data_IF_236097893185
#
_entry.id   IF_236097893185
#
_cell.length_a   1.000
_cell.length_b   1.000
_cell.length_c   1.000
_cell.angle_alpha   90.00
_cell.angle_beta   90.00
_cell.angle_gamma   90.00
#
_symmetry.space_group_name_H-M   'P 1'
#
loop_
_entity.id
_entity.type
_entity.pdbx_description
1 polymer ?
#
# COMPACT_ATOMS: atom_id res chain seq x y z
N UNK A 1 -9.67 12.43 5.99
CA UNK A 1 -8.50 11.87 5.74
C UNK A 1 -8.07 10.95 7.29
N UNK A 2 -8.65 9.95 7.28
CA UNK A 2 -8.55 9.34 8.37
C UNK A 2 -7.29 9.00 8.86
N UNK A 3 -6.74 9.03 10.58
CA UNK A 3 -5.64 8.09 11.07
C UNK A 3 -6.21 6.92 11.68
N UNK A 4 -6.23 6.08 10.17
CA UNK A 4 -6.82 4.60 10.42
C UNK A 4 -5.84 3.62 10.30
N UNK A 5 -4.61 3.62 10.90
CA UNK A 5 -3.98 2.57 11.18
C UNK A 5 -2.95 2.93 12.49
N UNK A 6 -3.47 3.25 13.76
CA UNK A 6 -2.63 3.09 14.80
C UNK A 6 -2.90 1.79 15.74
N UNK A 7 -3.14 0.89 15.62
CA UNK A 7 -3.62 0.02 16.68
C UNK A 7 -2.99 0.39 17.91
N UNK A 8 -3.35 0.78 19.10
CA UNK A 8 -2.78 0.99 20.13
C UNK A 8 -1.77 -0.18 20.59
N UNK A 9 -0.65 0.18 21.34
CA UNK A 9 0.44 -0.03 21.70
C UNK A 9 -0.14 -1.50 22.14
N UNK A 10 0.22 -2.98 22.37
CA UNK A 10 -0.32 -4.02 23.62
C UNK A 10 -0.49 -3.31 24.45
N UNK A 11 -1.26 -3.59 25.46
CA UNK A 11 -1.73 -3.69 27.17
C UNK A 11 -0.50 -3.98 27.27
N UNK A 12 -0.49 -5.39 27.59
CA UNK A 12 0.44 -6.00 28.37
C UNK A 12 2.23 -5.72 27.87
N UNK A 13 2.27 -5.48 26.85
CA UNK A 13 3.72 -4.60 26.69
C UNK A 13 4.26 -3.33 26.81
N UNK A 14 3.04 -2.83 26.90
CA UNK A 14 3.14 -1.05 26.73
C UNK A 14 2.97 -0.83 28.16
N UNK A 15 1.87 -1.46 28.85
CA UNK A 15 2.01 -0.95 30.43
C UNK A 15 2.10 0.23 30.47
N UNK A 16 1.76 1.29 30.27
CA UNK A 16 1.40 3.20 30.53
C UNK A 16 3.15 3.22 30.40
N UNK A 17 3.64 3.18 29.46
CA UNK A 17 4.98 3.10 28.85
C UNK A 17 5.99 2.74 30.06
N UNK A 18 5.61 1.59 30.77
CA UNK A 18 6.58 1.61 31.58
C UNK A 18 7.04 -0.37 30.92
N UNK A 19 6.62 -0.70 29.62
CA UNK A 19 7.84 -1.68 29.31
C UNK A 19 8.60 -1.19 28.24
N UNK A 20 9.60 -1.93 27.74
CA UNK A 20 9.96 -1.88 26.46
C UNK A 20 11.01 -3.04 26.05
N UNK A 21 11.52 -2.61 24.90
CA UNK A 21 13.16 -3.65 24.39
C UNK A 21 14.50 -3.44 24.55
N UNK A 22 15.13 -4.09 24.75
CA UNK A 22 16.88 -3.67 25.00
C UNK A 22 17.29 -4.83 24.02
N UNK A 23 18.65 -4.23 22.74
CA UNK A 23 19.08 -4.86 22.44
C UNK A 23 20.78 -4.43 23.27
N UNK A 24 21.20 -5.97 23.30
CA UNK A 24 22.81 -5.69 23.33
C UNK A 24 23.75 -7.07 22.90
N UNK A 25 24.81 -6.76 22.17
CA UNK A 25 25.85 -7.42 21.79
C UNK A 25 27.36 -7.45 22.57
N UNK A 26 27.13 -8.49 22.80
CA UNK A 26 28.30 -9.18 23.34
C UNK A 26 29.00 -10.72 22.63
N UNK A 27 30.41 -10.22 22.32
CA UNK A 27 31.16 -11.75 21.68
C UNK A 27 30.57 -12.21 20.79
N UNK A 28 29.80 -11.91 20.12
CA UNK A 28 29.15 -11.75 18.31
C UNK A 28 27.86 -12.55 18.98
N UNK A 29 27.34 -12.43 20.17
CA UNK A 29 26.02 -12.60 20.43
C UNK A 29 25.20 -11.69 20.58
N UNK A 30 24.23 -11.15 19.63
CA UNK A 30 23.07 -10.11 19.80
C UNK A 30 22.03 -11.19 20.95
N UNK A 31 21.54 -10.28 22.28
CA UNK A 31 20.71 -10.83 22.79
C UNK A 31 20.00 -9.37 23.06
N UNK A 32 18.31 -10.21 22.76
CA UNK A 32 17.01 -9.04 22.79
C UNK A 32 16.35 -9.34 24.00
N UNK A 33 15.78 -8.69 24.85
CA UNK A 33 14.97 -8.55 25.92
C UNK A 33 13.96 -7.51 25.75
N UNK A 34 12.95 -8.06 25.58
CA UNK A 34 11.47 -6.97 25.54
C UNK A 34 10.99 -7.61 27.19
N UNK A 35 10.30 -6.25 27.90
CA UNK A 35 9.75 -6.63 29.26
C UNK A 35 8.04 -5.30 29.19
N UNK A 36 7.76 -6.11 30.07
CA UNK A 36 6.48 -4.97 30.16
C UNK A 36 6.67 -4.00 31.53
N UNK A 37 7.47 -4.27 32.07
CA UNK A 37 7.19 -3.30 33.68
C UNK A 37 7.06 -3.79 34.52
N UNK A 38 6.90 -2.70 35.50
CA UNK A 38 6.46 -3.92 36.79
C UNK A 38 4.85 -3.37 36.71
N UNK A 39 4.30 -4.68 37.51
CA UNK A 39 2.95 -5.16 37.45
C UNK A 39 2.08 -5.61 38.56
N UNK A 40 1.17 -5.13 39.10
CA UNK A 40 0.47 -5.89 40.40
C UNK A 40 -0.43 -6.98 40.03
N UNK A 41 -0.29 -8.65 39.72
CA UNK A 41 -1.10 -9.05 39.98
C UNK A 41 -1.71 -9.39 41.15
N UNK A 42 -3.55 -9.53 40.72
CA UNK A 42 -4.47 -10.08 42.06
C UNK A 42 -3.99 -11.89 42.06
N UNK A 43 -4.23 -12.53 43.32
CA UNK A 43 -4.23 -13.92 42.61
C UNK A 43 -5.21 -14.50 42.08
N UNK A 44 -4.48 -15.41 41.49
CA UNK A 44 -5.60 -16.04 39.94
C UNK A 44 -5.70 -15.15 38.95
N UNK A 45 -4.93 -14.19 38.70
CA UNK A 45 -4.71 -13.57 37.38
C UNK A 45 -3.68 -14.01 36.10
N UNK A 46 -4.33 -13.68 35.52
CA UNK A 46 -3.61 -14.09 33.99
C UNK A 46 -2.51 -12.91 33.22
N UNK A 47 -1.74 -13.03 32.87
CA UNK A 47 -0.86 -12.10 31.71
C UNK A 47 -0.56 -13.03 30.72
N UNK A 48 -1.04 -12.31 29.58
CA UNK A 48 -1.14 -12.71 28.05
C UNK A 48 0.29 -12.04 27.58
N UNK A 49 1.58 -12.07 27.08
CA UNK A 49 2.37 -11.90 26.46
C UNK A 49 2.74 -12.33 25.21
N UNK A 50 2.21 -12.04 24.37
CA UNK A 50 1.91 -11.97 22.58
C UNK A 50 3.32 -11.60 21.87
N UNK A 51 3.61 -12.33 21.16
CA UNK A 51 5.13 -12.11 20.53
C UNK A 51 4.94 -12.83 19.11
N UNK A 52 6.03 -12.36 18.64
CA UNK A 52 5.89 -12.73 17.14
C UNK A 52 7.33 -12.28 16.49
N UNK A 53 8.28 -13.74 15.77
CA UNK A 53 9.48 -13.29 15.49
C UNK A 53 9.17 -13.17 13.97
N UNK A 54 9.75 -12.37 13.44
CA UNK A 54 10.12 -12.26 12.13
C UNK A 54 11.33 -12.35 11.62
N UNK A 55 12.07 -13.44 11.26
CA UNK A 55 13.59 -13.31 10.60
C UNK A 55 13.38 -12.89 9.90
N UNK A 56 14.20 -11.61 9.56
CA UNK A 56 15.23 -10.64 9.11
C UNK A 56 13.98 -9.78 7.77
N UNK A 57 13.33 -8.92 7.52
CA UNK A 57 12.51 -8.25 6.65
C UNK A 57 13.09 -7.56 6.04
N UNK A 58 14.09 -8.49 5.36
CA UNK A 58 15.14 -7.64 4.44
C UNK A 58 15.57 -8.18 3.45
N UNK A 59 16.26 -7.96 2.41
CA UNK A 59 16.27 -8.50 1.04
C UNK A 59 18.13 -7.50 0.60
N UNK A 60 18.36 -8.19 -0.59
CA UNK A 60 19.59 -7.35 -1.27
C UNK A 60 19.20 -6.57 -1.99
N UNK A 61 19.66 -5.62 -1.31
CA UNK A 61 19.65 -3.99 -2.32
C UNK A 61 20.18 -3.97 -3.99
N UNK A 62 19.33 -3.50 -4.43
CA UNK A 62 19.35 -3.53 -5.87
C UNK A 62 19.61 -1.98 -6.74
N UNK A 63 20.70 -1.66 -6.23
CA UNK A 63 20.84 -0.35 -6.63
C UNK A 63 20.62 -0.24 -8.42
N UNK A 64 20.84 -1.65 -9.24
CA UNK A 64 21.09 -1.17 -10.26
C UNK A 64 19.76 -0.95 -10.74
N UNK A 65 18.41 -1.95 -10.36
CA UNK A 65 17.07 -1.33 -10.64
C UNK A 65 16.96 -0.34 -10.43
N UNK A 66 17.41 0.20 -8.94
CA UNK A 66 17.12 1.63 -8.50
C UNK A 66 17.27 2.39 -9.72
N UNK A 67 18.64 2.62 -10.13
CA UNK A 67 18.82 3.40 -11.02
C UNK A 67 18.58 3.11 -12.43
N UNK A 68 18.18 2.08 -13.16
CA UNK A 68 17.72 1.72 -14.37
C UNK A 68 16.54 2.10 -14.58
N UNK A 69 15.15 2.23 -13.29
CA UNK A 69 13.61 2.30 -13.20
C UNK A 69 13.40 4.05 -13.03
N UNK A 70 12.75 3.80 -14.20
CA UNK A 70 12.12 5.52 -14.32
C UNK A 70 10.78 5.41 -14.79
N UNK A 71 10.16 6.45 -13.39
CA UNK A 71 8.40 6.32 -13.23
C UNK A 71 7.88 6.90 -13.85
N UNK A 72 7.16 6.75 -14.89
CA UNK A 72 6.19 7.71 -15.36
C UNK A 72 4.52 7.73 -13.79
N UNK A 73 4.31 9.03 -13.37
CA UNK A 73 3.23 8.99 -12.63
C UNK A 73 2.89 10.29 -12.76
N UNK A 74 1.37 9.98 -12.69
CA UNK A 74 0.40 11.75 -13.33
C UNK A 74 -1.15 11.08 -12.90
N UNK A 75 -1.92 11.74 -11.80
CA UNK A 75 -3.21 11.26 -11.38
C UNK A 75 -3.75 11.77 -12.27
N UNK A 76 -4.11 12.56 -13.36
CA UNK A 76 -5.10 12.44 -14.48
C UNK A 76 -5.00 12.30 -15.88
N UNK A 77 -3.73 12.31 -16.09
CA UNK A 77 -3.56 11.74 -17.32
C UNK A 77 -1.96 10.37 -17.26
N UNK A 78 -2.56 9.49 -17.14
CA UNK A 78 -1.28 8.00 -17.36
C UNK A 78 -0.62 8.00 -18.72
N UNK A 79 -0.88 8.59 -19.73
CA UNK A 79 -0.01 8.66 -20.89
C UNK A 79 0.90 9.98 -20.82
N UNK A 80 2.13 9.16 -20.83
CA UNK A 80 3.39 9.46 -21.29
C UNK A 80 3.60 10.13 -22.36
N UNK A 81 4.13 11.39 -22.72
CA UNK A 81 4.82 12.06 -23.58
C UNK A 81 5.76 11.75 -24.49
N UNK A 82 5.80 11.73 -25.73
CA UNK A 82 6.90 11.66 -26.11
C UNK A 82 8.67 11.60 -25.66
N UNK A 83 8.53 13.28 -25.23
CA UNK A 83 9.59 13.45 -23.96
C UNK A 83 9.94 12.44 -23.08
N UNK A 84 9.00 12.26 -22.35
CA UNK A 84 9.13 11.39 -21.46
C UNK A 84 9.81 9.97 -21.54
N UNK A 85 9.33 9.72 -22.96
CA UNK A 85 9.58 8.23 -23.06
C UNK A 85 11.42 8.07 -23.72
N UNK A 86 11.47 9.18 -24.27
CA UNK A 86 12.95 9.68 -24.53
C UNK A 86 13.59 9.90 -23.62
N UNK A 87 13.37 10.38 -22.56
CA UNK A 87 13.86 10.48 -21.33
C UNK A 87 14.46 9.74 -20.96
N UNK A 88 13.61 8.17 -20.82
CA UNK A 88 14.13 7.25 -20.55
C UNK A 88 12.89 5.85 -19.72
N UNK A 89 11.71 6.79 -19.85
CA UNK A 89 10.65 5.94 -18.85
C UNK A 89 10.26 4.82 -18.98
N UNK A 90 10.22 3.87 -18.04
CA UNK A 90 10.27 2.33 -18.59
C UNK A 90 9.59 1.42 -17.23
N UNK A 91 8.89 2.44 -16.58
CA UNK A 91 7.43 2.05 -15.31
C UNK A 91 6.42 3.32 -15.80
N UNK A 92 5.42 2.71 -15.83
CA UNK A 92 4.16 3.69 -16.04
C UNK A 92 3.24 2.86 -14.22
N UNK A 93 3.13 4.22 -13.43
CA UNK A 93 1.58 4.10 -12.65
C UNK A 93 0.81 4.55 -12.67
N UNK A 94 -0.56 3.87 -13.22
CA UNK A 94 -1.79 3.95 -13.61
C UNK A 94 -2.03 4.36 -12.49
N UNK A 95 -2.38 5.83 -11.82
CA UNK A 95 -3.16 5.84 -10.64
C UNK A 95 -5.10 5.34 -10.78
N UNK A 96 -5.99 5.65 -10.12
CA UNK A 96 -7.32 5.37 -10.32
C UNK A 96 -7.79 7.26 -10.48
N UNK A 97 -8.97 7.17 -10.74
CA UNK A 97 -9.72 8.19 -11.27
C UNK A 97 -9.46 8.57 -12.41
N UNK A 98 -8.92 8.13 -13.00
CA UNK A 98 -9.13 8.88 -14.99
C UNK A 98 -9.66 7.42 -15.71
N UNK A 99 -9.57 8.12 -17.20
CA UNK A 99 -10.06 6.92 -18.13
C UNK A 99 -9.36 5.48 -18.27
N UNK A 100 -7.91 5.46 -17.84
CA UNK A 100 -7.94 3.77 -18.16
C UNK A 100 -8.00 3.04 -16.72
N UNK A 101 -8.04 3.57 -15.32
CA UNK A 101 -8.51 2.80 -14.25
C UNK A 101 -9.05 3.72 -13.36
N UNK A 102 -10.75 4.22 -13.92
CA UNK A 102 -11.48 4.82 -13.28
C UNK A 102 -11.84 5.02 -11.45
N UNK A 103 -11.88 3.41 -11.36
CA UNK A 103 -12.38 2.86 -9.97
C UNK A 103 -11.38 2.87 -9.27
N UNK A 104 -11.47 3.14 -8.26
CA UNK A 104 -10.52 2.86 -7.25
C UNK A 104 -9.45 1.69 -6.75
N UNK A 105 -11.06 0.86 -7.07
CA UNK A 105 -10.34 -1.03 -6.56
C UNK A 105 -11.81 -1.93 -7.57
N UNK A 106 -11.87 -0.89 -8.46
CA UNK A 106 -12.72 -1.99 -9.53
C UNK A 106 -12.46 -2.01 -10.70
N UNK A 107 -11.26 -2.55 -11.45
CA UNK A 107 -10.88 -2.28 -12.92
C UNK A 107 -11.39 -2.83 -13.62
N UNK A 108 -11.86 -3.82 -13.28
CA UNK A 108 -13.33 -5.36 -14.39
C UNK A 108 -13.67 -4.50 -15.22
N UNK A 109 -14.19 -3.67 -15.24
CA UNK A 109 -15.34 -2.81 -15.97
C UNK A 109 -14.48 -1.66 -17.05
N UNK A 110 -13.43 -1.91 -17.04
CA UNK A 110 -12.63 -1.23 -17.98
C UNK A 110 -11.18 -1.79 -18.81
N UNK A 111 -11.66 -3.63 -18.73
CA UNK A 111 -10.14 -4.58 -18.89
C UNK A 111 -10.01 -4.45 -20.37
N UNK A 112 -11.02 -3.84 -21.32
CA UNK A 112 -10.46 -3.87 -22.71
C UNK A 112 -10.02 -2.72 -23.10
N UNK A 113 -10.14 -1.70 -22.77
CA UNK A 113 -9.29 -0.26 -22.11
C UNK A 113 -8.03 -0.38 -21.60
N UNK A 114 -7.98 -1.22 -20.38
CA UNK A 114 -6.66 -1.03 -19.67
C UNK A 114 -5.83 -1.98 -20.15
N UNK A 115 -6.14 -3.32 -20.97
CA UNK A 115 -5.39 -4.05 -21.92
C UNK A 115 -4.67 -2.92 -23.38
N UNK A 116 -5.79 -2.78 -23.79
CA UNK A 116 -5.18 -1.63 -24.98
C UNK A 116 -3.93 -0.69 -24.86
N UNK A 117 -4.41 -0.25 -23.03
CA UNK A 117 -2.62 0.49 -22.47
C UNK A 117 -1.24 -0.12 -22.35
N UNK A 118 -1.64 -1.43 -21.43
CA UNK A 118 -0.59 -2.12 -21.06
C UNK A 118 -0.03 -2.58 -22.61
N UNK A 119 -0.81 -3.16 -23.57
CA UNK A 119 -0.06 -3.82 -24.45
C UNK A 119 0.54 -2.59 -25.60
N UNK A 120 -0.55 -1.30 -25.44
CA UNK A 120 0.30 -0.29 -26.38
C UNK A 120 2.01 -0.07 -25.63
N UNK A 121 2.20 0.23 -24.32
CA UNK A 121 3.54 0.47 -23.21
C UNK A 121 4.12 -0.64 -23.81
N UNK A 122 3.60 -2.18 -23.42
CA UNK A 122 5.03 -3.15 -23.54
C UNK A 122 5.28 -3.19 -25.00
N UNK A 123 4.69 -3.20 -26.21
CA UNK A 123 5.47 -2.75 -27.39
C UNK A 123 6.75 -1.89 -27.43
N UNK A 124 6.61 -0.93 -26.03
CA UNK A 124 8.00 -0.03 -26.64
C UNK A 124 8.67 -0.19 -24.97
N UNK A 125 8.75 -1.48 -24.65
CA UNK A 125 9.52 -1.76 -23.63
C UNK A 125 9.24 -1.53 -22.32
N UNK A 126 8.17 -0.34 -21.90
CA UNK A 126 7.52 -0.01 -20.61
C UNK A 126 6.56 -0.85 -19.78
N UNK A 127 6.92 -1.02 -18.79
CA UNK A 127 6.12 -1.95 -17.65
C UNK A 127 4.87 -1.11 -17.62
N UNK A 128 3.78 -1.60 -16.95
CA UNK A 128 2.47 -0.90 -16.45
C UNK A 128 1.98 -1.27 -15.61
N UNK A 129 2.06 -0.61 -14.30
CA UNK A 129 1.39 -0.84 -12.47
C UNK A 129 0.59 0.04 -12.68
N UNK A 130 -0.60 -0.60 -11.70
CA UNK A 130 -1.89 -0.53 -11.14
C UNK A 130 -2.31 0.33 -9.64
N UNK A 131 -3.15 0.94 -9.56
CA UNK A 131 -3.29 1.45 -8.61
C UNK A 131 -4.40 0.40 -8.22
N UNK A 132 -4.73 -0.43 -6.97
CA UNK A 132 -5.70 -0.86 -6.84
C UNK A 132 -5.72 -1.42 -5.51
N UNK A 133 -6.49 -0.75 -4.47
CA UNK A 133 -6.52 -1.29 -3.20
C UNK A 133 -7.88 -1.84 -2.64
N UNK A 134 -7.66 -2.76 -1.54
CA UNK A 134 -8.97 -3.35 -0.92
C UNK A 134 -9.49 -2.62 0.40
N UNK A 135 -8.64 -1.97 0.95
CA UNK A 135 -9.66 -1.23 2.08
C UNK A 135 -10.34 -0.27 1.82
N UNK A 136 -10.86 0.12 0.43
CA UNK A 136 -11.87 0.97 -0.23
C UNK A 136 -12.88 -0.27 -1.28
N UNK A 137 -14.09 -0.25 -1.62
CA UNK A 137 -14.92 -0.86 -2.61
C UNK A 137 -15.66 0.34 -3.47
N UNK A 138 -15.41 0.16 -4.41
CA UNK A 138 -16.36 1.29 -5.28
C UNK A 138 -17.30 0.90 -5.24
N UNK A 139 -18.22 1.72 -5.38
CA UNK A 139 -20.03 1.32 -6.04
C UNK A 139 -20.29 0.79 -6.91
N UNK A 140 -19.56 1.27 -7.82
CA UNK A 140 -19.39 0.31 -9.52
C UNK A 140 -19.20 -1.51 -9.84
N UNK A 141 -18.59 -1.91 -8.05
CA UNK A 141 -19.07 -2.97 -7.91
C UNK A 141 -19.87 -4.31 -8.29
N UNK A 142 -20.00 -4.73 -9.31
CA UNK A 142 -21.46 -5.67 -9.58
C UNK A 142 -21.81 -6.44 -8.76
N UNK A 143 -21.35 -6.77 -8.17
CA UNK A 143 -21.70 -7.72 -6.90
C UNK A 143 -21.88 -7.10 -5.86
N UNK A 144 -22.15 -5.57 -5.64
CA UNK A 144 -22.41 -4.57 -4.64
C UNK A 144 -23.63 -5.68 -3.40
N UNK A 145 -24.50 -5.50 -4.52
CA UNK A 145 -25.71 -6.08 -3.31
C UNK A 145 -25.32 -7.89 -2.92
N UNK A 146 -25.01 -8.91 -3.51
CA UNK A 146 -24.24 -9.79 -2.76
C UNK A 146 -23.81 -9.86 -1.73
N UNK A 147 -22.93 -8.49 -2.12
CA UNK A 147 -21.79 -8.07 -0.45
C UNK A 147 -22.50 -7.64 0.29
N UNK A 148 -23.68 -6.61 -0.07
CA UNK A 148 -24.60 -5.97 1.15
C UNK A 148 -25.45 -6.74 1.97
N UNK A 149 -25.29 -8.22 1.29
CA UNK A 149 -26.65 -9.53 1.96
C UNK A 149 -25.93 -9.97 3.16
N UNK A 150 -24.48 -9.69 3.22
CA UNK A 150 -23.66 -10.48 4.29
C UNK A 150 -23.53 -9.33 5.42
N UNK A 151 -24.28 -8.30 5.37
CA UNK A 151 -24.17 -7.44 6.25
C UNK A 151 -22.90 -6.59 6.54
N UNK A 152 -22.45 -7.02 7.46
CA UNK A 152 -21.05 -6.31 8.45
C UNK A 152 -19.60 -7.24 7.72
N UNK A 153 -19.84 -8.14 7.58
CA UNK A 153 -18.59 -8.74 6.84
C UNK A 153 -17.63 -8.21 5.71
N UNK A 154 -18.11 -7.45 4.81
CA UNK A 154 -17.35 -7.38 3.82
C UNK A 154 -17.62 -5.00 3.96
N UNK A 155 -18.57 -4.76 4.40
CA UNK A 155 -18.67 -3.58 4.78
C UNK A 155 -18.15 -3.23 6.08
N UNK A 156 -17.38 -2.24 6.17
CA UNK A 156 -17.32 -1.62 7.80
C UNK A 156 -18.82 -0.92 7.55
N UNK A 157 -19.26 -1.49 9.12
CA UNK A 157 -20.53 -0.84 9.41
C UNK A 157 -20.50 0.75 10.02
N UNK A 158 -21.36 1.52 9.33
CA UNK A 158 -21.42 3.00 9.66
C UNK A 158 -22.72 3.65 9.66
N UNK A 159 -22.94 5.20 9.67
CA UNK A 159 -24.24 5.80 9.51
C UNK A 159 -24.67 6.11 8.43
N UNK A 160 -24.02 5.84 7.21
CA UNK A 160 -23.92 5.94 6.25
C UNK A 160 -23.88 7.71 5.60
N UNK A 161 -24.37 7.76 4.47
CA UNK A 161 -24.17 9.07 3.82
C UNK A 161 -23.28 9.46 2.75
N UNK A 162 -23.19 10.45 2.68
CA UNK A 162 -22.06 10.67 1.08
C UNK A 162 -22.80 10.92 0.01
N UNK A 163 -22.33 10.47 -1.17
CA UNK A 163 -22.99 10.55 -2.62
C UNK A 163 -24.26 10.34 -2.56
N UNK A 164 -25.02 10.78 -3.46
CA UNK A 164 -26.52 10.57 -3.50
C UNK A 164 -26.84 9.34 -4.00
N UNK A 165 -26.01 8.44 -4.77
CA UNK A 165 -26.50 7.28 -4.90
C UNK A 165 -26.26 6.37 -4.13
N UNK A 166 -25.20 5.93 -2.88
CA UNK A 166 -24.97 5.67 -2.04
C UNK A 166 -26.04 6.13 -0.57
N UNK A 167 -26.62 7.10 -0.49
CA UNK A 167 -27.99 7.16 0.25
C UNK A 167 -29.07 7.02 -0.63
N UNK A 168 -29.24 6.79 -1.51
CA UNK A 168 -30.58 6.39 -1.95
C UNK A 168 -30.65 4.35 -2.17
N UNK A 169 -29.56 3.93 -2.33
CA UNK A 169 -29.08 2.73 -2.57
C UNK A 169 -28.97 2.21 -1.64
N UNK A 170 -27.85 2.32 -0.84
CA UNK A 170 -27.45 1.81 0.36
C UNK A 170 -28.07 2.00 1.70
N UNK A 171 -28.56 3.49 2.29
CA UNK A 171 -29.10 3.93 2.72
C UNK A 171 -28.74 4.09 4.25
N UNK A 172 -27.85 3.04 4.94
CA UNK A 172 -27.37 2.84 6.52
C UNK A 172 -26.63 1.86 6.58
N UNK A 173 -26.02 1.42 6.94
CA UNK A 173 -25.12 0.07 7.72
C UNK A 173 -23.52 -0.12 6.78
N UNK A 174 -22.80 1.66 6.30
CA UNK A 174 -21.78 1.42 5.68
C UNK A 174 -21.21 2.44 5.87
N UNK A 175 -19.69 2.35 5.64
CA UNK A 175 -18.78 3.89 6.16
C UNK A 175 -18.43 4.50 4.67
N UNK A 176 -18.31 5.58 4.30
CA UNK A 176 -17.94 6.14 3.11
C UNK A 176 -17.02 6.52 3.21
N UNK A 177 -16.46 6.48 2.05
CA UNK A 177 -14.79 6.82 1.69
C UNK A 177 -14.23 7.73 0.80
N UNK A 178 -13.33 7.73 -0.24
CA UNK A 178 -13.00 8.22 -0.89
C UNK A 178 -14.30 8.46 -2.42
N UNK A 179 -14.20 9.97 -2.41
CA UNK A 179 -15.24 10.45 -3.51
C UNK A 179 -14.47 10.83 -4.45
N UNK A 180 -14.61 10.42 -5.83
CA UNK A 180 -13.82 11.28 -6.87
C UNK A 180 -14.47 11.53 -8.14
N UNK A 181 -15.01 12.60 -8.75
CA UNK A 181 -15.07 12.84 -9.96
C UNK A 181 -14.51 12.09 -10.95
N UNK A 182 -14.32 11.52 -12.50
CA UNK A 182 -13.54 10.47 -13.22
C UNK A 182 -13.62 11.87 -14.35
N UNK A 183 -12.22 11.74 -15.03
CA UNK A 183 -12.09 12.62 -15.28
C UNK A 183 -12.57 11.98 -16.66
N UNK A 184 -13.27 12.60 -17.92
CA UNK A 184 -13.60 12.00 -18.96
C UNK A 184 -14.71 11.08 -18.96
N UNK A 185 -15.44 11.49 -17.53
CA UNK A 185 -16.66 10.15 -17.83
C UNK A 185 -17.89 11.50 -16.46
N UNK A 186 -19.21 11.09 -17.57
CA UNK A 186 -20.38 11.39 -16.15
C UNK A 186 -20.40 10.90 -14.65
N UNK A 187 -19.50 10.08 -14.68
CA UNK A 187 -19.62 8.84 -13.61
C UNK A 187 -19.02 9.68 -12.31
N UNK A 188 -18.88 9.33 -11.01
CA UNK A 188 -17.98 9.15 -9.74
C UNK A 188 -17.89 8.06 -9.38
N UNK A 189 -16.77 7.93 -8.79
CA UNK A 189 -16.29 7.10 -7.67
C UNK A 189 -16.87 7.55 -5.99
N UNK A 190 -17.69 6.53 -5.59
CA UNK A 190 -18.04 6.72 -4.42
C UNK A 190 -18.23 5.81 -3.54
N UNK A 191 -16.54 5.24 -3.05
CA UNK A 191 -16.08 3.99 -2.29
C UNK A 191 -16.96 3.94 -1.25
N UNK A 192 -16.72 2.98 -0.50
CA UNK A 192 -17.31 1.88 0.72
C UNK A 192 -16.18 1.24 1.40
N UNK A 193 -15.76 2.10 2.78
CA UNK A 193 -15.00 1.18 3.37
C UNK A 193 -15.14 -0.19 4.04
N UNK A 194 -14.45 -1.05 3.18
CA UNK A 194 -14.27 -2.13 4.11
C UNK A 194 -13.75 -2.60 5.15
N UNK A 195 -14.61 -3.50 5.95
CA UNK A 195 -14.13 -3.96 7.14
C UNK A 195 -13.04 -4.87 7.46
N UNK A 196 -12.51 -5.12 6.80
CA UNK A 196 -10.66 -6.06 6.74
C UNK A 196 -11.07 -6.99 7.23
N UNK A 197 -10.04 -8.23 6.94
CA UNK A 197 -9.90 -9.41 7.10
C UNK A 197 -11.24 -10.68 6.84
N UNK A 198 -11.95 -10.37 6.08
CA UNK A 198 -13.33 -10.77 5.08
C UNK A 198 -13.20 -11.96 3.87
N UNK A 199 -13.63 -12.76 3.53
CA UNK A 199 -14.31 -13.69 2.63
C UNK A 199 -13.56 -12.53 1.26
N UNK A 200 -14.11 -11.16 0.94
CA UNK A 200 -13.62 -10.54 0.35
C UNK A 200 -11.64 -10.77 -0.30
N UNK A 201 -10.86 -10.59 0.30
CA UNK A 201 -9.74 -10.85 0.03
C UNK A 201 -9.12 -12.15 -1.04
N UNK A 202 -10.06 -13.35 -0.67
CA UNK A 202 -10.21 -13.74 -1.97
C UNK A 202 -10.28 -13.84 -3.45
N UNK A 203 -11.60 -12.19 -3.29
CA UNK A 203 -11.39 -11.65 -4.63
C UNK A 203 -10.51 -11.57 -5.34
N UNK A 204 -10.12 -10.45 -4.30
CA UNK A 204 -8.88 -9.44 -4.48
C UNK A 204 -8.20 -9.99 -5.10
N UNK A 205 -7.67 -11.18 -4.24
CA UNK A 205 -5.71 -12.28 -4.46
C UNK A 205 -6.02 -12.93 -5.86
N UNK A 206 -7.55 -13.33 -6.04
CA UNK A 206 -7.84 -13.92 -7.20
C UNK A 206 -7.95 -13.10 -8.84
N UNK A 207 -8.21 -11.61 -8.32
CA UNK A 207 -8.52 -10.67 -9.24
C UNK A 207 -7.74 -10.43 -9.93
N UNK A 208 -6.38 -10.01 -8.67
CA UNK A 208 -4.97 -9.50 -8.89
C UNK A 208 -4.57 -10.37 -9.90
N UNK A 209 -4.48 -11.75 -9.96
CA UNK A 209 -4.08 -13.03 -10.52
C UNK A 209 -4.46 -12.64 -11.99
N UNK A 210 -6.10 -12.51 -12.15
CA UNK A 210 -6.60 -12.68 -13.15
C UNK A 210 -6.32 -11.14 -14.12
N UNK A 211 -6.13 -9.95 -13.59
CA UNK A 211 -5.17 -9.04 -13.92
C UNK A 211 -3.90 -9.18 -14.54
N UNK A 212 -3.06 -9.64 -13.49
CA UNK A 212 -1.97 -9.86 -14.21
C UNK A 212 -2.27 -11.02 -15.58
N UNK A 213 -2.64 -11.81 -15.43
CA UNK A 213 -2.89 -13.22 -16.52
C UNK A 213 -3.36 -12.47 -17.96
N UNK A 214 -4.33 -11.65 -17.77
CA UNK A 214 -5.31 -11.51 -18.57
C UNK A 214 -5.49 -10.03 -19.41
N UNK A 215 -5.26 -8.99 -18.63
CA UNK A 215 -4.79 -7.53 -18.98
C UNK A 215 -3.20 -7.66 -18.95
N UNK A 216 -2.24 -8.26 -18.58
CA UNK A 216 -0.96 -7.96 -18.62
C UNK A 216 -0.07 -7.41 -17.62
N UNK A 217 -1.08 -6.43 -16.46
CA UNK A 217 -0.56 -5.39 -15.63
C UNK A 217 1.32 -6.29 -15.39
N UNK A 218 2.01 -5.32 -15.17
CA UNK A 218 3.29 -5.69 -14.70
C UNK A 218 3.61 -5.72 -12.89
N UNK A 219 2.28 -4.93 -12.25
CA UNK A 219 2.37 -4.79 -10.65
C UNK A 219 1.61 -4.04 -10.20
N UNK A 220 1.84 -3.58 -9.07
CA UNK A 220 0.54 -2.44 -8.43
C UNK A 220 1.62 -1.34 -7.67
N UNK A 221 1.15 -0.56 -7.51
CA UNK A 221 1.30 0.94 -6.81
C UNK A 221 0.54 1.00 -5.49
N UNK A 222 1.01 0.54 -4.80
CA UNK A 222 0.14 0.61 -3.23
C UNK A 222 0.13 1.77 -2.56
N UNK A 223 -1.09 2.44 -2.43
CA UNK A 223 -1.06 3.76 -1.54
C UNK A 223 -1.98 3.54 -0.36
N UNK A 224 -0.67 3.41 0.55
CA UNK A 224 -1.29 3.49 1.93
C UNK A 224 -2.12 1.90 1.90
N UNK A 225 -2.20 0.95 3.19
CA UNK A 225 -2.58 -0.54 2.96
C UNK A 225 -3.48 -0.57 4.58
N UNK A 226 -4.03 -1.44 4.16
CA UNK A 226 -4.96 -1.89 5.64
C UNK A 226 -5.53 -3.12 5.35
N UNK A 227 -4.28 -3.90 5.56
CA UNK A 227 -4.08 -5.53 5.70
C UNK A 227 -2.52 -6.03 5.91
N UNK A 228 -2.51 -7.33 6.54
CA UNK A 228 -1.21 -7.60 6.93
C UNK A 228 -0.45 -7.94 5.73
N UNK A 229 0.71 -8.91 6.47
CA UNK A 229 2.30 -9.73 5.64
C UNK A 229 1.50 -10.64 4.62
N UNK A 230 0.32 -11.85 5.42
CA UNK A 230 0.31 -12.39 4.90
C UNK A 230 -0.81 -12.16 3.58
N UNK A 231 -1.70 -11.12 3.52
CA UNK A 231 -2.24 -10.67 2.24
C UNK A 231 -1.37 -10.54 1.30
N UNK A 232 -0.17 -9.72 1.65
CA UNK A 232 0.96 -9.29 0.52
C UNK A 232 1.57 -10.55 0.36
N UNK A 233 2.20 -11.53 0.72
CA UNK A 233 2.32 -13.01 0.56
C UNK A 233 1.39 -13.56 -0.35
N UNK A 234 0.51 -13.64 -0.25
CA UNK A 234 -0.46 -13.84 -1.21
C UNK A 234 -0.82 -13.40 -2.48
N UNK A 235 -0.80 -12.30 -2.28
CA UNK A 235 -0.47 -11.05 -3.66
C UNK A 235 0.89 -11.23 -4.43
N UNK A 236 1.76 -11.64 -3.51
CA UNK A 236 3.08 -11.49 -4.79
C UNK A 236 2.86 -13.45 -5.27
N UNK A 237 2.75 -14.21 -4.29
CA UNK A 237 2.36 -15.35 -4.87
C UNK A 237 2.28 -15.52 -6.43
N UNK A 238 0.82 -15.15 -6.06
CA UNK A 238 -0.29 -15.22 -7.29
C UNK A 238 0.33 -14.62 -8.41
N UNK A 239 0.87 -13.25 -8.41
CA UNK A 239 1.63 -12.64 -9.36
C UNK A 239 2.58 -13.19 -9.50
N UNK A 240 3.71 -14.20 -9.13
CA UNK A 240 4.88 -14.00 -9.71
C UNK A 240 4.31 -15.94 -10.21
N UNK A 241 3.42 -16.50 -9.87
CA UNK A 241 2.59 -17.73 -10.59
C UNK A 241 2.12 -17.15 -12.12
N UNK A 242 1.97 -16.16 -12.25
CA UNK A 242 1.41 -15.66 -14.11
C UNK A 242 2.61 -15.13 -14.12
N UNK A 243 3.66 -14.40 -13.67
CA UNK A 243 4.10 -13.71 -14.94
C UNK A 243 5.38 -12.55 -13.63
N UNK A 244 6.46 -13.91 -13.74
CA UNK A 244 8.10 -13.47 -12.82
C UNK A 244 8.15 -11.96 -13.14
N UNK A 245 9.19 -11.11 -12.20
CA UNK A 245 9.16 -10.06 -12.33
C UNK A 245 8.14 -8.85 -12.27
N UNK A 246 7.24 -9.35 -11.61
CA UNK A 246 6.14 -8.19 -11.51
C UNK A 246 6.58 -7.44 -10.11
N UNK A 247 6.40 -5.97 -10.30
CA UNK A 247 6.33 -5.20 -9.13
C UNK A 247 5.59 -4.87 -7.95
N UNK A 248 6.10 -4.99 -7.06
CA UNK A 248 4.85 -3.91 -6.40
C UNK A 248 5.40 -2.88 -5.33
N UNK A 249 4.86 -1.52 -5.38
CA UNK A 249 5.87 -0.70 -4.89
C UNK A 249 4.79 0.43 -3.88
N UNK A 250 5.39 0.22 -2.79
CA UNK A 250 4.69 0.81 -1.95
C UNK A 250 4.89 2.45 -1.54
N UNK A 251 3.65 3.28 -1.05
CA UNK A 251 3.86 4.35 -0.78
C UNK A 251 2.75 4.72 0.34
N UNK A 252 3.53 6.27 0.82
CA UNK A 252 2.83 6.39 2.33
C UNK A 252 2.80 8.06 2.08
N UNK A 253 1.87 8.36 3.05
CA UNK A 253 2.18 9.95 3.13
C UNK A 253 2.50 10.75 4.62
N UNK A 254 2.79 11.75 4.93
CA UNK A 254 2.97 11.85 6.39
C UNK A 254 1.55 11.97 7.22
N UNK A 255 0.75 12.21 6.22
CA UNK A 255 -0.78 12.40 6.83
C UNK A 255 -1.23 11.01 7.31
N UNK A 256 -0.70 9.95 6.98
CA UNK A 256 -0.97 8.82 6.88
C UNK A 256 -0.59 8.33 8.17
N UNK A 257 0.87 8.27 7.98
CA UNK A 257 1.50 7.33 8.72
C UNK A 257 2.19 8.51 9.42
N UNK A 258 3.39 7.68 11.09
CA UNK A 258 3.96 8.53 11.45
C UNK A 258 5.18 7.66 11.67
N UNK A 259 6.18 7.62 10.80
CA UNK A 259 7.07 6.50 10.46
C UNK A 259 6.74 5.19 9.72
N UNK A 260 6.27 5.66 8.56
CA UNK A 260 5.32 4.14 7.46
C UNK A 260 6.74 2.73 7.26
N UNK A 261 7.84 3.19 7.48
CA UNK A 261 9.25 2.58 7.23
C UNK A 261 8.88 1.22 8.62
N UNK A 262 8.44 1.94 9.89
CA UNK A 262 8.47 0.82 11.58
C UNK A 262 7.27 0.40 10.41
N UNK A 263 5.85 1.10 10.21
CA UNK A 263 4.60 0.41 10.21
C UNK A 263 4.47 -0.86 9.47
N UNK A 264 4.99 -0.52 8.32
CA UNK A 264 5.32 -1.33 7.28
C UNK A 264 6.33 -2.56 6.72
N UNK A 265 7.22 -2.29 8.10
CA UNK A 265 8.67 -3.27 7.89
C UNK A 265 8.38 -4.63 7.54
N UNK A 266 7.40 -5.28 7.88
CA UNK A 266 6.98 -6.98 7.23
C UNK A 266 6.07 -6.78 6.16
N UNK A 267 6.30 -5.92 5.50
CA UNK A 267 6.19 -5.82 4.06
C UNK A 267 7.34 -5.87 3.12
N UNK A 268 8.13 -5.22 3.67
CA UNK A 268 9.63 -5.22 3.24
C UNK A 268 10.34 -6.24 2.45
N UNK A 269 9.95 -7.63 2.64
CA UNK A 269 10.44 -8.95 1.47
C UNK A 269 9.31 -8.96 0.43
N UNK A 270 8.45 -8.17 0.39
CA UNK A 270 7.53 -8.43 -0.90
C UNK A 270 6.68 -7.66 -1.73
N UNK A 271 7.84 -6.51 -0.80
CA UNK A 271 7.94 -5.29 -2.49
C UNK A 271 9.19 -4.77 -2.70
N UNK A 272 9.45 -4.13 -3.99
CA UNK A 272 10.18 -3.98 -4.65
C UNK A 272 10.64 -2.29 -4.60
N UNK A 273 9.85 -1.67 -3.88
CA UNK A 273 10.60 0.01 -3.97
C UNK A 273 9.71 0.84 -2.75
N UNK A 274 9.72 2.06 -2.77
CA UNK A 274 9.35 2.21 -1.18
C UNK A 274 9.23 3.79 -2.09
N UNK A 275 8.21 4.77 -1.88
CA UNK A 275 7.71 5.40 -1.90
C UNK A 275 7.01 6.32 -1.17
N UNK A 276 8.16 6.33 -0.30
CA UNK A 276 7.51 6.95 0.86
C UNK A 276 8.50 8.63 0.80
N UNK A 277 7.36 9.82 0.94
CA UNK A 277 8.02 11.36 0.80
C UNK A 277 7.23 12.61 -0.01
N UNK A 278 5.70 11.85 0.52
CA UNK A 278 4.72 12.68 0.40
C UNK A 278 4.69 13.71 1.30
N UNK A 279 4.85 14.70 1.63
CA UNK A 279 4.80 16.05 2.57
C UNK A 279 5.89 15.69 3.46
N UNK A 280 7.00 14.93 2.85
CA UNK A 280 8.20 14.94 3.46
C UNK A 280 9.23 16.42 3.06
N UNK A 281 9.34 16.93 4.55
CA UNK A 281 9.83 18.12 4.59
C UNK A 281 11.68 17.73 4.94
N UNK A 282 12.65 16.93 4.01
CA UNK A 282 13.46 16.90 3.61
C UNK A 282 14.27 17.83 4.28
N UNK A 283 14.53 18.79 4.21
CA UNK A 283 15.88 20.10 5.11
C UNK A 283 15.72 20.29 6.65
N UNK A 284 14.43 19.79 6.95
CA UNK A 284 14.01 19.77 8.63
C UNK A 284 13.95 18.14 9.27
N UNK A 285 14.12 17.55 8.60
CA UNK A 285 14.33 15.72 8.99
C UNK A 285 15.46 15.29 9.33
N UNK A 286 15.40 14.64 10.69
CA UNK A 286 16.98 14.21 10.94
C UNK A 286 17.39 13.33 10.18
N UNK A 287 19.12 13.26 10.15
CA UNK A 287 19.76 11.86 9.41
C UNK A 287 19.21 10.55 9.53
N UNK A 288 18.73 10.00 10.74
CA UNK A 288 18.45 9.01 11.28
C UNK A 288 16.85 8.79 10.07
N UNK A 289 16.19 9.69 10.05
CA UNK A 289 14.50 9.49 9.31
C UNK A 289 15.15 9.51 7.98
N UNK A 290 16.06 10.57 7.54
CA UNK A 290 16.36 9.82 6.19
C UNK A 290 16.85 8.52 5.93
N UNK A 291 17.80 7.70 6.51
CA UNK A 291 18.10 6.54 6.17
C UNK A 291 17.48 5.64 6.75
N UNK A 292 16.38 5.62 7.57
CA UNK A 292 15.29 4.44 7.78
C UNK A 292 14.08 4.46 6.95
N UNK A 293 12.90 5.78 7.19
CA UNK A 293 12.11 6.45 6.84
C UNK A 293 11.90 6.84 4.98
N UNK A 294 12.97 7.41 4.49
CA UNK A 294 12.85 7.76 3.22
C UNK A 294 13.47 6.69 2.41
N UNK A 295 14.59 6.36 2.99
CA UNK A 295 15.70 6.08 1.95
C UNK A 295 15.26 4.19 1.94
N UNK A 296 15.02 3.67 3.08
CA UNK A 296 14.43 2.07 3.00
C UNK A 296 15.94 1.30 2.92
N UNK A 297 16.87 1.53 2.49
CA UNK A 297 18.60 0.66 2.56
C UNK A 297 18.70 -0.15 3.51
N UNK A 298 18.33 0.46 4.99
CA UNK A 298 18.55 -0.62 5.94
C UNK A 298 17.84 -1.96 5.87
N UNK A 299 16.65 -1.76 4.71
CA UNK A 299 15.76 -3.15 4.90
C UNK A 299 15.94 -3.63 3.25
N UNK A 300 17.11 -3.11 2.68
CA UNK A 300 17.62 -3.83 1.57
C UNK A 300 16.37 -3.38 0.20
N UNK A 301 15.56 -1.67 0.88
CA UNK A 301 15.10 -1.17 -0.08
C UNK A 301 15.83 -0.23 -1.15
N UNK A 302 14.71 0.74 -1.87
CA UNK A 302 15.45 2.04 -1.96
C UNK A 302 14.12 2.81 -2.31
N UNK A 303 14.47 3.85 -1.75
CA UNK A 303 13.09 4.97 -1.99
C UNK A 303 13.18 6.08 -3.23
N UNK A 304 11.95 6.98 -3.51
CA UNK A 304 11.79 7.76 -4.48
C UNK A 304 12.08 9.35 -3.15
N UNK A 305 12.53 10.38 -3.66
CA UNK A 305 11.76 11.83 -3.00
C UNK A 305 10.91 12.32 -3.68
N UNK A 306 9.59 11.95 -3.47
CA UNK A 306 8.31 12.56 -3.95
C UNK A 306 8.37 14.27 -3.68
N UNK A 307 8.44 14.75 -2.78
CA UNK A 307 7.56 15.82 -2.55
C UNK A 307 8.08 16.89 -2.74
N UNK A 308 8.10 18.19 -3.23
CA UNK A 308 8.45 19.19 -4.10
C UNK A 308 9.96 19.35 -4.89
N UNK A 309 10.00 18.24 -5.36
CA UNK A 309 10.94 17.90 -6.79
C UNK A 309 12.53 16.63 -5.78
N UNK A 310 12.35 16.48 -4.37
CA UNK A 310 13.31 16.18 -3.50
C UNK A 310 14.27 17.42 -3.16
N UNK A 311 15.68 16.46 -2.79
CA UNK A 311 16.81 17.47 -2.90
C UNK A 311 17.59 16.66 -3.72
N UNK A 312 18.25 17.18 -4.50
CA UNK A 312 19.01 16.99 -5.78
C UNK A 312 20.23 16.61 -4.65
N UNK A 313 20.89 17.44 -3.89
CA UNK A 313 22.49 16.93 -3.05
C UNK A 313 22.13 15.93 -1.28
N UNK A 314 20.64 15.15 -1.81
CA UNK A 314 20.48 14.35 -0.75
C UNK A 314 20.24 13.33 -1.15
N UNK A 315 20.19 13.40 -3.00
CA UNK A 315 19.35 12.52 -4.17
C UNK A 315 20.59 11.54 -3.63
N UNK A 316 21.75 11.08 -3.33
CA UNK A 316 22.93 10.70 -3.68
C UNK A 316 22.77 8.90 -2.86
N UNK A 317 21.69 9.03 -1.83
CA UNK A 317 21.36 7.58 -0.94
C UNK A 317 19.99 7.03 -1.70
N UNK A 318 19.42 7.84 -2.53
CA UNK A 318 18.33 7.50 -3.14
C UNK A 318 17.91 7.84 -4.59
N UNK A 319 16.95 7.76 -5.51
CA UNK A 319 17.01 7.77 -6.72
C UNK A 319 16.73 8.89 -6.80
#
# INVERSE_FOLDING_TARGET
MLNLYHPAPPPSWYNNNNGGFKIRTYNNLVSTSTYTGKELFKKDSVLTLEFSLLLTPVQKLNTSAQFANRYYQNYGNPFPGQKDIEAGVNVINVHHANRINPYINYPFVMVDSMRAFVDHFHKLGIKTKIYYTIRELSNQCAEIWALRSLGTEIFSDGSGGGYPWLREHLVSHYDVQWFTPIDGYEACDAAIKTSGDSRWYNYYVEGLRWLVKNVGIDGLYLDDVAYDRDMLKRMRKVMDMVKPGCMIDLHSNTDFSKGPATQYTEFFPYINKLWFGENFHYEKMQPDNWLVETSGIPFGLMGDMLFSGGNPWRAWYMG
#
